data_IF_824596532491
#
_entry.id   IF_824596532491
#
_cell.length_a   1.000
_cell.length_b   1.000
_cell.length_c   1.000
_cell.angle_alpha   90.00
_cell.angle_beta   90.00
_cell.angle_gamma   90.00
#
_symmetry.space_group_name_H-M   'P 1'
#
loop_
_entity.id
_entity.type
_entity.pdbx_description
1 polymer ?
#
# COMPACT_ATOMS: atom_id res chain seq x y z
N UNK A 1 -9.12 -2.76 12.43
CA UNK A 1 -9.69 -2.28 10.79
C UNK A 1 -8.84 -3.49 10.33
N UNK A 2 -9.64 -3.39 9.16
CA UNK A 2 -9.04 -4.39 7.85
C UNK A 2 -8.22 -3.11 6.82
N UNK A 3 -7.12 -3.33 6.69
CA UNK A 3 -5.81 -2.72 6.14
C UNK A 3 -5.38 -3.08 5.04
N UNK A 4 -5.38 -2.87 3.90
CA UNK A 4 -4.44 -2.96 2.20
C UNK A 4 -3.60 -1.79 1.68
N UNK A 5 -2.32 -2.60 1.10
CA UNK A 5 -1.65 -1.74 0.98
C UNK A 5 -1.93 -1.43 -0.96
N UNK A 6 -1.99 -0.63 -1.13
CA UNK A 6 -2.54 -0.29 -2.42
C UNK A 6 -0.96 -0.11 -3.34
N UNK A 7 -0.61 -0.46 -4.39
CA UNK A 7 0.37 -0.54 -4.92
C UNK A 7 0.14 0.80 -6.22
N UNK A 8 1.62 1.50 -5.91
CA UNK A 8 1.28 2.94 -6.74
C UNK A 8 3.06 2.72 -7.57
N UNK A 9 2.78 3.77 -9.12
CA UNK A 9 4.08 4.03 -9.89
C UNK A 9 4.64 4.95 -9.18
N UNK A 10 6.03 4.96 -9.89
CA UNK A 10 7.21 6.18 -9.78
C UNK A 10 6.56 7.34 -9.74
N UNK A 11 5.60 7.69 -10.55
CA UNK A 11 4.53 9.02 -10.66
C UNK A 11 3.56 9.38 -9.13
N UNK A 12 3.42 8.07 -8.61
CA UNK A 12 2.50 7.74 -7.33
C UNK A 12 0.66 8.23 -7.56
N UNK A 13 0.69 7.71 -8.78
CA UNK A 13 -0.42 6.91 -9.65
C UNK A 13 -0.58 5.94 -9.24
N UNK A 14 -1.60 5.25 -8.49
CA UNK A 14 -2.65 4.03 -8.63
C UNK A 14 -2.02 2.97 -9.64
N UNK A 15 -1.88 2.04 -9.31
CA UNK A 15 -1.59 0.71 -10.67
C UNK A 15 -2.44 0.32 -10.27
N UNK A 16 -3.31 -0.19 -11.93
CA UNK A 16 -4.42 -0.85 -11.84
C UNK A 16 -3.66 -2.64 -12.96
N UNK A 17 -4.45 -3.64 -12.38
CA UNK A 17 -4.00 -4.47 -13.80
C UNK A 17 -4.41 -4.48 -14.63
N UNK A 18 -3.41 -4.45 -15.76
CA UNK A 18 -4.03 -4.64 -17.13
C UNK A 18 -5.24 -5.51 -17.67
N UNK A 19 -5.15 -6.56 -17.48
CA UNK A 19 -6.48 -7.51 -17.26
C UNK A 19 -7.65 -7.49 -16.83
N UNK A 20 -7.68 -7.13 -15.44
CA UNK A 20 -9.12 -6.57 -14.75
C UNK A 20 -9.68 -5.53 -14.66
N UNK A 21 -8.44 -4.79 -14.84
CA UNK A 21 -8.48 -3.06 -14.58
C UNK A 21 -9.19 -2.81 -13.29
N UNK A 22 -9.03 -3.80 -11.91
CA UNK A 22 -9.08 -3.26 -11.12
C UNK A 22 -7.70 -2.80 -10.05
N UNK A 23 -7.47 -2.13 -8.78
CA UNK A 23 -6.63 -1.68 -8.39
C UNK A 23 -5.88 -2.71 -7.73
N UNK A 24 -4.42 -2.78 -7.63
CA UNK A 24 -3.80 -3.81 -7.07
C UNK A 24 -3.42 -3.44 -5.63
N UNK A 25 -3.79 -4.44 -5.18
CA UNK A 25 -3.71 -4.18 -3.89
C UNK A 25 -3.38 -5.33 -3.12
N UNK A 26 -2.95 -5.44 -1.62
CA UNK A 26 -2.61 -6.79 -1.03
C UNK A 26 -3.08 -6.70 0.42
N UNK A 27 -3.55 -7.19 0.58
CA UNK A 27 -4.43 -7.49 2.17
C UNK A 27 -3.12 -7.79 3.01
N UNK A 28 -3.05 -6.52 4.21
CA UNK A 28 -2.08 -6.56 5.10
C UNK A 28 -2.21 -7.13 6.39
N UNK A 29 -3.72 -6.78 6.76
CA UNK A 29 -4.57 -7.58 7.92
C UNK A 29 -5.37 -6.93 8.75
N UNK A 30 -5.77 -6.90 9.98
CA UNK A 30 -6.61 -6.30 10.55
C UNK A 30 -6.13 -5.73 12.22
N UNK A 31 -5.37 -4.55 12.09
CA UNK A 31 -4.90 -3.54 13.30
C UNK A 31 -6.06 -2.79 13.86
N UNK A 32 -5.47 -2.00 14.79
CA UNK A 32 -6.13 -1.26 15.48
C UNK A 32 -5.90 0.00 14.95
N UNK A 33 -4.71 0.41 14.56
CA UNK A 33 -4.18 1.54 13.85
C UNK A 33 -3.45 1.48 12.81
N UNK A 34 -3.28 2.42 12.21
CA UNK A 34 -2.52 2.86 10.52
C UNK A 34 -0.93 2.53 11.08
N UNK A 35 0.05 2.88 12.07
CA UNK A 35 0.86 2.96 12.42
C UNK A 35 1.72 1.30 12.53
N UNK A 36 0.43 0.09 13.27
CA UNK A 36 1.16 -1.02 13.44
C UNK A 36 1.10 -1.78 12.01
N UNK A 37 -0.12 -1.56 11.43
CA UNK A 37 -0.37 -1.68 10.01
C UNK A 37 0.94 -1.17 8.74
N UNK A 38 1.45 -0.33 8.99
CA UNK A 38 2.63 0.89 8.04
C UNK A 38 3.53 -0.31 8.77
N UNK A 39 3.69 -1.01 9.69
CA UNK A 39 5.37 -1.24 10.41
C UNK A 39 5.10 -2.91 9.77
N UNK A 40 3.84 -3.88 9.84
CA UNK A 40 4.17 -4.93 9.27
C UNK A 40 3.96 -4.74 7.81
N UNK A 41 3.15 -4.27 6.90
CA UNK A 41 3.15 -4.00 5.64
C UNK A 41 5.15 -3.75 5.04
N UNK A 42 5.79 -2.81 6.13
CA UNK A 42 7.04 -2.72 5.52
C UNK A 42 8.24 -3.66 5.80
N UNK A 43 7.70 -4.92 6.80
CA UNK A 43 8.46 -5.88 7.21
C UNK A 43 8.46 -6.62 5.65
N UNK A 44 7.20 -6.69 5.61
CA UNK A 44 6.55 -7.87 4.16
C UNK A 44 7.34 -7.20 3.13
N UNK A 45 7.33 -6.12 2.89
CA UNK A 45 7.69 -5.25 1.15
C UNK A 45 9.57 -4.91 1.47
N UNK A 46 10.35 -5.36 2.56
CA UNK A 46 11.40 -4.93 2.75
C UNK A 46 11.70 -3.63 2.35
N UNK A 47 10.67 -2.76 3.03
CA UNK A 47 10.81 -1.24 3.04
C UNK A 47 11.96 -0.40 3.11
N UNK A 48 12.36 0.15 2.13
CA UNK A 48 13.43 1.38 2.67
C UNK A 48 13.05 2.53 3.41
N UNK A 49 11.83 2.99 2.91
CA UNK A 49 11.33 4.26 3.72
C UNK A 49 10.57 4.22 4.02
N UNK A 50 9.18 5.04 4.84
CA UNK A 50 8.00 5.36 5.27
C UNK A 50 8.18 6.63 4.64
N UNK A 51 7.05 7.35 3.65
CA UNK A 51 6.57 8.67 4.35
C UNK A 51 5.30 9.12 3.74
N UNK A 52 4.52 9.40 5.46
CA UNK A 52 2.95 9.54 5.05
C UNK A 52 2.06 8.46 4.87
N UNK A 53 2.67 7.26 5.43
CA UNK A 53 1.86 6.22 5.14
C UNK A 53 2.10 5.13 3.62
N UNK A 54 2.73 6.00 2.93
CA UNK A 54 3.82 5.07 1.94
C UNK A 54 4.63 4.71 2.15
N UNK A 55 5.08 3.17 1.91
CA UNK A 55 5.79 2.71 1.45
C UNK A 55 6.56 2.64 0.55
N UNK A 56 7.98 3.40 0.40
CA UNK A 56 8.27 3.87 -0.91
C UNK A 56 9.99 2.08 -0.81
N UNK A 57 9.56 1.32 -2.02
CA UNK A 57 10.64 0.57 -2.43
C UNK A 57 12.19 1.38 -3.08
N UNK A 58 13.49 0.77 -2.49
CA UNK A 58 14.29 1.45 -3.21
C UNK A 58 14.90 1.24 -4.83
N UNK A 59 15.10 1.95 -5.20
CA UNK A 59 15.24 2.24 -6.79
C UNK A 59 14.32 2.79 -7.92
N UNK A 60 13.26 3.72 -7.39
CA UNK A 60 12.67 4.11 -7.90
C UNK A 60 11.28 3.46 -8.69
N UNK A 61 11.19 2.06 -8.17
CA UNK A 61 10.20 1.55 -8.63
C UNK A 61 8.87 1.70 -8.59
N UNK A 62 8.45 2.78 -7.53
CA UNK A 62 7.22 3.07 -6.97
C UNK A 62 7.13 2.52 -5.38
N UNK A 63 5.76 2.48 -4.66
CA UNK A 63 5.54 2.27 -3.19
C UNK A 63 4.25 1.44 -3.32
N UNK A 64 4.38 1.51 -1.86
CA UNK A 64 2.78 0.52 -1.64
C UNK A 64 2.29 1.93 -0.29
N UNK A 65 0.46 2.44 -0.73
CA UNK A 65 -0.05 3.23 0.05
C UNK A 65 -0.89 2.03 1.30
N UNK A 66 -0.25 2.43 2.55
CA UNK A 66 -1.21 1.83 3.23
C UNK A 66 -2.61 2.54 3.67
N UNK A 67 -3.71 1.82 3.80
CA UNK A 67 -5.07 2.85 3.70
C UNK A 67 -5.87 1.31 3.93
N UNK A 68 -6.77 2.18 5.21
CA UNK A 68 -8.21 0.72 5.86
C UNK A 68 -8.82 0.79 4.58
N UNK A 69 -9.87 -0.49 4.76
CA UNK A 69 -10.53 -1.33 3.47
C UNK A 69 -12.02 0.02 2.97
N UNK A 70 -12.34 0.37 4.21
CA UNK A 70 -13.34 1.74 3.66
C UNK A 70 -12.59 2.99 3.00
N UNK A 71 -11.27 3.49 3.11
CA UNK A 71 -11.25 4.34 1.88
C UNK A 71 -10.55 3.79 0.56
N UNK A 72 -10.02 2.16 0.87
CA UNK A 72 -9.79 1.36 0.11
C UNK A 72 -11.03 1.58 -1.40
N UNK A 73 -12.44 1.40 -0.63
CA UNK A 73 -13.44 1.46 -1.31
C UNK A 73 -13.99 2.49 -2.49
N UNK A 74 -13.45 3.55 -2.18
CA UNK A 74 -13.77 4.66 -2.69
C UNK A 74 -12.67 5.24 -3.61
N UNK A 75 -11.71 4.40 -3.80
CA UNK A 75 -10.72 4.58 -5.10
C UNK A 75 -11.02 4.20 -6.35
#
# INVERSE_FOLDING_TARGET
MQYVAVALNSGGGVVRDDETSEVKNLLIGEFDSPEPAIEAACEHFNCQHVMNGVLIRGNHTGGHMIMDTQEFSEL
#
